data_IF_554037769597
#
_entry.id   IF_554037769597
#
_cell.length_a   1.000
_cell.length_b   1.000
_cell.length_c   1.000
_cell.angle_alpha   90.00
_cell.angle_beta   90.00
_cell.angle_gamma   90.00
#
_symmetry.space_group_name_H-M   'P 1'
#
loop_
_entity.id
_entity.type
_entity.pdbx_description
1 polymer ?
#
# COMPACT_ATOMS: atom_id res chain seq x y z
N UNK A 1 -24.85 0.65 17.00
CA UNK A 1 -24.07 0.43 15.37
C UNK A 1 -23.26 -0.45 15.87
N UNK A 2 -22.74 -1.55 14.64
CA UNK A 2 -21.74 -2.47 14.87
C UNK A 2 -20.68 -1.42 14.52
N UNK A 3 -19.78 -2.13 15.87
CA UNK A 3 -17.63 -1.48 15.74
C UNK A 3 -17.40 -1.80 14.58
N UNK A 4 -17.05 -0.75 13.89
CA UNK A 4 -16.18 -1.29 12.93
C UNK A 4 -15.00 -1.42 13.17
N UNK A 5 -14.27 -2.77 12.59
CA UNK A 5 -12.62 -2.54 12.65
C UNK A 5 -11.82 -1.96 11.52
N UNK A 6 -11.01 -1.35 12.00
CA UNK A 6 -10.26 -0.75 11.01
C UNK A 6 -8.84 -2.07 10.88
N UNK A 7 -8.99 -1.11 9.37
CA UNK A 7 -8.03 -2.35 8.65
C UNK A 7 -6.71 -1.48 8.46
N UNK A 8 -5.56 -1.50 9.04
CA UNK A 8 -4.46 -0.51 8.76
C UNK A 8 -3.81 -1.34 7.54
N UNK A 9 -3.38 -0.45 6.32
CA UNK A 9 -3.06 -0.91 5.19
C UNK A 9 -1.61 0.23 4.41
N UNK A 10 -0.62 -0.91 4.58
CA UNK A 10 0.67 -0.04 4.08
C UNK A 10 0.86 -0.31 2.69
N UNK A 11 0.98 1.27 1.70
CA UNK A 11 1.06 0.81 0.55
C UNK A 11 2.28 1.90 -0.06
N UNK A 12 2.30 1.27 -1.08
CA UNK A 12 3.98 2.07 -1.48
C UNK A 12 3.14 2.09 -3.53
N UNK A 13 2.88 3.41 -3.52
CA UNK A 13 2.11 3.75 -5.44
C UNK A 13 2.89 3.20 -6.10
N UNK A 14 4.02 2.52 -6.57
CA UNK A 14 4.94 2.23 -6.93
C UNK A 14 4.72 0.52 -7.66
N UNK A 15 3.74 -0.10 -6.22
CA UNK A 15 3.77 -1.89 -5.97
C UNK A 15 2.07 -1.83 -6.75
N UNK A 16 1.99 -2.54 -7.80
CA UNK A 16 1.05 -3.33 -8.82
C UNK A 16 -0.03 -4.41 -7.71
N UNK A 17 0.39 -4.76 -6.59
CA UNK A 17 0.32 -5.81 -6.06
C UNK A 17 -0.47 -5.22 -4.84
N UNK A 18 0.03 -4.14 -4.32
CA UNK A 18 -0.84 -3.51 -3.28
C UNK A 18 -1.71 -2.44 -4.03
N UNK A 19 -1.87 -2.43 -4.98
CA UNK A 19 -2.65 -1.36 -5.78
C UNK A 19 -3.88 -2.33 -6.29
N UNK A 20 -3.56 -3.26 -6.07
CA UNK A 20 -4.68 -4.41 -6.54
C UNK A 20 -5.33 -5.16 -5.26
N UNK A 21 -4.41 -5.41 -4.26
CA UNK A 21 -5.34 -5.53 -2.67
C UNK A 21 -5.48 -4.79 -2.13
N UNK A 22 -5.71 -3.11 -2.39
CA UNK A 22 -5.99 -2.08 -2.24
C UNK A 22 -7.31 -1.75 -2.88
N UNK A 23 -8.01 -1.90 -3.89
CA UNK A 23 -8.73 -1.81 -4.41
C UNK A 23 -9.81 -3.28 -4.30
N UNK A 24 -9.11 -4.14 -3.78
CA UNK A 24 -10.03 -5.32 -2.98
C UNK A 24 -10.10 -5.13 -1.60
N UNK A 25 -9.54 -4.15 -1.03
CA UNK A 25 -9.98 -3.99 0.03
C UNK A 25 -11.42 -2.43 0.23
N UNK A 26 -11.09 -1.69 -0.94
CA UNK A 26 -12.17 -0.94 -0.76
C UNK A 26 -13.65 -1.48 -1.59
N UNK A 27 -13.23 -2.43 -1.74
CA UNK A 27 -14.91 -4.00 -1.87
C UNK A 27 -15.08 -4.25 -0.53
N UNK A 28 -14.37 -4.80 0.19
CA UNK A 28 -14.36 -5.31 1.49
C UNK A 28 -15.04 -4.21 2.10
N UNK A 29 -14.90 -3.33 2.09
CA UNK A 29 -15.52 -1.99 3.23
C UNK A 29 -17.34 -1.48 2.50
N UNK A 30 -17.47 -2.12 1.24
CA UNK A 30 -18.37 -1.89 0.99
C UNK A 30 -19.63 -3.25 1.52
N UNK A 31 -19.42 -4.32 1.82
CA UNK A 31 -19.82 -5.33 2.16
C UNK A 31 -19.27 -6.00 3.60
N UNK A 32 -18.25 -5.38 4.40
CA UNK A 32 -18.24 -6.03 5.80
C UNK A 32 -17.89 -4.44 6.55
N UNK A 33 -18.16 -4.56 7.86
CA UNK A 33 -17.72 -3.68 8.58
C UNK A 33 -16.90 -3.04 8.63
N UNK A 34 -16.23 -3.50 7.90
CA UNK A 34 -14.27 -2.36 8.05
C UNK A 34 -14.11 -1.18 7.13
N UNK A 35 -13.23 -0.79 8.17
CA UNK A 35 -12.33 0.74 7.32
C UNK A 35 -11.10 0.71 7.17
N UNK A 36 -10.41 1.34 6.13
CA UNK A 36 -9.59 1.42 5.93
C UNK A 36 -8.42 2.25 6.39
N UNK A 37 -7.76 2.22 7.23
CA UNK A 37 -6.42 3.44 7.36
C UNK A 37 -5.58 3.26 6.75
N UNK A 38 -4.73 4.18 5.96
CA UNK A 38 -3.71 4.22 4.92
C UNK A 38 -2.60 4.88 5.38
N UNK A 39 -1.89 4.14 5.14
CA UNK A 39 0.02 4.98 5.98
C UNK A 39 0.99 4.42 4.47
N UNK A 40 1.47 4.84 4.22
CA UNK A 40 2.95 4.93 3.57
C UNK A 40 4.42 4.12 3.86
N UNK A 41 4.14 2.94 2.94
CA UNK A 41 5.66 2.34 3.07
C UNK A 41 6.64 2.58 1.72
N UNK A 42 7.79 2.43 1.95
CA UNK A 42 8.80 2.19 0.58
C UNK A 42 8.86 1.05 0.09
N UNK A 43 8.99 0.61 -1.38
CA UNK A 43 9.77 -0.11 -2.05
C UNK A 43 11.08 0.07 -1.97
N UNK A 44 11.29 1.44 -1.99
CA UNK A 44 12.95 1.83 -1.72
C UNK A 44 13.67 1.59 -0.81
N UNK A 45 13.04 1.67 0.48
CA UNK A 45 13.21 1.58 1.81
C UNK A 45 13.87 0.49 2.06
N UNK A 46 12.83 -0.65 1.70
CA UNK A 46 12.50 -1.86 2.19
C UNK A 46 14.03 -2.63 1.00
N UNK A 47 14.60 -1.94 -0.23
CA UNK A 47 15.33 -3.07 -1.24
C UNK A 47 16.87 -2.32 -0.75
N UNK A 48 17.59 -1.24 -0.25
CA UNK A 48 18.23 -0.20 0.01
C UNK A 48 19.57 -1.16 0.05
N UNK A 49 19.26 -2.07 0.53
CA UNK A 49 20.93 -2.79 0.95
C UNK A 49 20.81 -4.05 0.53
N UNK A 50 20.19 -3.97 -0.52
CA UNK A 50 20.17 -5.23 -1.86
C UNK A 50 20.33 -4.70 -2.79
N UNK A 51 20.33 -3.66 -3.25
CA UNK A 51 20.50 -2.90 -4.21
C UNK A 51 21.16 -3.55 -5.70
N UNK A 52 22.61 -4.07 -4.99
CA UNK A 52 23.62 -4.55 -6.00
C UNK A 52 23.35 -6.32 -6.30
N UNK A 53 22.04 -6.61 -5.58
CA UNK A 53 21.97 -7.85 -6.07
C UNK A 53 20.31 -7.97 -7.01
N UNK A 54 20.13 -7.03 -6.86
CA UNK A 54 18.88 -6.45 -7.94
C UNK A 54 19.06 -6.14 -9.70
N UNK A 55 18.36 -6.68 -10.18
CA UNK A 55 18.49 -6.40 -11.82
C UNK A 55 18.60 -5.07 -11.97
N UNK A 56 19.15 -4.85 -13.02
CA UNK A 56 19.48 -2.99 -13.07
C UNK A 56 17.75 -2.34 -13.39
N UNK A 57 17.36 -2.83 -14.20
CA UNK A 57 15.85 -2.15 -14.58
C UNK A 57 15.28 -1.49 -13.36
N UNK A 58 15.16 -2.49 -11.92
CA UNK A 58 14.68 -3.16 -10.72
C UNK A 58 15.42 -1.57 -10.32
N UNK A 59 16.38 -1.44 -10.03
CA UNK A 59 17.52 -0.84 -9.35
C UNK A 59 17.19 0.70 -9.78
N UNK A 60 16.76 0.85 -10.68
CA UNK A 60 16.49 2.02 -11.47
C UNK A 60 14.96 2.47 -11.37
N UNK A 61 14.07 1.52 -11.24
CA UNK A 61 12.70 1.86 -10.50
C UNK A 61 12.82 2.33 -8.67
N UNK A 62 13.55 1.47 -8.75
CA UNK A 62 14.00 1.87 -6.56
C UNK A 62 14.66 3.30 -6.55
N UNK A 63 15.36 3.84 -7.65
CA UNK A 63 15.84 4.82 -7.57
C UNK A 63 15.10 6.19 -7.56
N UNK A 64 13.89 5.98 -8.39
CA UNK A 64 12.85 6.70 -8.71
C UNK A 64 11.61 6.64 -7.98
N UNK A 65 11.78 5.43 -6.78
CA UNK A 65 10.40 5.31 -6.06
C UNK A 65 10.64 5.98 -5.16
N UNK A 66 11.21 6.71 -4.69
CA UNK A 66 11.55 7.97 -3.61
C UNK A 66 10.41 8.72 -3.64
N UNK A 67 10.51 9.29 -4.92
CA UNK A 67 9.47 10.27 -5.10
C UNK A 67 7.94 10.62 -5.05
N UNK A 68 7.18 9.42 -5.43
CA UNK A 68 6.20 9.22 -4.95
C UNK A 68 5.96 9.26 -3.20
N UNK A 69 6.39 8.26 -2.65
CA UNK A 69 6.28 7.99 -1.63
C UNK A 69 6.54 9.88 -0.33
N UNK A 70 7.16 10.19 -0.76
CA UNK A 70 7.90 11.75 -0.23
C UNK A 70 6.40 12.45 -0.36
N UNK A 71 6.02 12.62 -1.44
CA UNK A 71 4.61 13.45 -1.95
C UNK A 71 3.88 12.84 -0.76
N UNK A 72 3.23 11.52 -0.63
CA UNK A 72 2.25 10.87 0.25
C UNK A 72 2.96 11.46 1.41
N UNK A 73 3.72 11.50 2.05
CA UNK A 73 4.29 11.80 3.56
C UNK A 73 4.19 13.15 3.52
N UNK A 74 4.34 14.00 2.50
CA UNK A 74 4.34 15.51 2.89
C UNK A 74 2.83 15.89 2.63
N UNK A 75 2.01 14.94 1.86
CA UNK A 75 0.30 15.35 2.07
C UNK A 75 -0.22 15.10 3.25
N UNK A 76 0.21 13.86 4.20
CA UNK A 76 -0.20 13.44 5.37
C UNK A 76 0.31 14.40 6.37
N UNK A 77 1.30 14.83 6.52
CA UNK A 77 1.69 15.81 7.82
C UNK A 77 0.82 17.21 7.51
N UNK A 78 0.82 17.48 5.97
CA UNK A 78 0.17 19.05 5.81
C UNK A 78 -1.20 18.89 5.88
N UNK A 79 -2.13 17.79 5.88
CA UNK A 79 -3.60 17.51 5.81
C UNK A 79 -4.30 16.16 6.06
N UNK A 80 -3.42 15.82 7.21
CA UNK A 80 -4.01 14.87 7.75
C UNK A 80 -3.80 13.30 7.24
N UNK A 81 -3.83 11.88 8.14
CA UNK A 81 -3.87 10.86 7.49
C UNK A 81 -4.76 10.63 6.14
N UNK A 82 -5.88 11.39 6.42
CA UNK A 82 -7.00 11.31 5.85
C UNK A 82 -7.31 11.54 4.39
N UNK A 83 -6.43 12.32 3.82
CA UNK A 83 -5.78 12.52 2.55
C UNK A 83 -5.23 11.23 1.65
N UNK A 84 -4.49 10.29 2.33
CA UNK A 84 -3.67 9.34 1.53
C UNK A 84 -4.51 8.03 0.76
N UNK A 85 -5.90 7.86 1.26
CA UNK A 85 -6.59 7.10 0.18
C UNK A 85 -7.07 7.53 -0.88
N UNK A 86 -7.45 8.84 -1.09
CA UNK A 86 -7.75 9.94 -1.87
C UNK A 86 -6.40 10.04 -3.02
N UNK A 87 -5.24 10.52 -2.27
CA UNK A 87 -4.16 10.62 -2.99
C UNK A 87 -3.59 9.30 -4.13
N UNK A 88 -3.58 8.34 -2.86
CA UNK A 88 -3.48 6.97 -3.44
C UNK A 88 -3.83 6.38 -4.26
N UNK A 89 -5.09 6.40 -4.52
CA UNK A 89 -5.97 6.41 -5.79
C UNK A 89 -5.67 7.19 -7.05
N UNK A 90 -6.05 8.35 -6.97
CA UNK A 90 -4.93 9.02 -8.06
C UNK A 90 -4.01 8.91 -8.31
N UNK A 91 -3.18 8.71 -7.62
CA UNK A 91 -1.72 8.26 -8.34
C UNK A 91 -1.68 6.63 -8.91
N UNK A 92 -2.59 5.57 -8.30
CA UNK A 92 -2.52 4.45 -8.58
C UNK A 92 -3.30 4.15 -9.75
N UNK A 93 -4.61 4.87 -10.15
CA UNK A 93 -5.09 5.24 -11.40
C UNK A 93 -3.83 5.71 -12.40
N UNK A 94 -3.62 6.36 -12.40
CA UNK A 94 -2.11 7.00 -13.34
C UNK A 94 -1.36 6.19 -13.85
N UNK A 95 -0.53 5.85 -12.85
CA UNK A 95 0.84 4.55 -12.82
C UNK A 95 0.37 3.67 -13.37
N UNK A 96 -1.26 2.78 -12.69
CA UNK A 96 -1.29 1.13 -13.11
C UNK A 96 -1.96 0.84 -14.50
N UNK A 97 -3.49 1.84 -13.83
CA UNK A 97 -4.66 1.75 -14.78
C UNK A 97 -4.12 2.65 -16.32
N UNK A 98 -3.48 3.84 -16.31
CA UNK A 98 -3.74 4.35 -17.13
C UNK A 98 -1.63 3.58 -18.08
N UNK A 99 -1.39 3.47 -16.95
CA UNK A 99 0.31 3.04 -17.82
C UNK A 99 0.82 4.84 -17.65
N UNK A 100 0.39 5.66 -17.18
CA UNK A 100 1.37 7.00 -17.23
C UNK A 100 2.79 7.11 -16.62
N UNK A 101 3.66 7.32 -16.98
CA UNK A 101 4.93 7.48 -16.64
C UNK A 101 5.10 8.59 -15.40
N UNK A 102 5.56 8.21 -13.91
CA UNK A 102 5.73 8.94 -12.92
C UNK A 102 6.96 10.43 -12.83
N UNK A 103 6.18 10.81 -13.40
CA UNK A 103 6.85 12.15 -14.01
C UNK A 103 6.04 13.17 -12.63
N UNK A 104 6.93 14.84 -12.73
CA UNK A 104 6.73 15.61 -11.88
C UNK A 104 5.08 15.90 -12.48
N UNK A 105 4.61 16.17 -13.80
CA UNK A 105 3.70 16.40 -14.18
C UNK A 105 2.40 15.44 -13.85
N UNK A 106 2.76 14.21 -14.10
CA UNK A 106 1.43 13.15 -13.37
C UNK A 106 1.34 13.33 -11.72
N UNK A 107 2.12 13.22 -11.13
CA UNK A 107 1.94 13.38 -9.43
C UNK A 107 1.25 14.67 -9.28
N UNK A 108 1.65 15.82 -9.92
CA UNK A 108 1.00 16.92 -9.53
C UNK A 108 -0.46 16.69 -10.11
N UNK A 109 -0.64 16.07 -11.27
CA UNK A 109 -2.09 15.92 -11.51
C UNK A 109 -2.72 15.43 -10.64
N UNK A 110 -1.91 13.90 -9.86
CA UNK A 110 -2.63 13.04 -9.07
C UNK A 110 -2.76 14.39 -7.50
N UNK A 111 -2.53 14.71 -7.25
CA UNK A 111 -2.48 15.68 -6.10
C UNK A 111 -4.01 16.17 -6.21
N UNK A 112 -3.81 17.28 -7.12
CA UNK A 112 -4.94 17.42 -8.25
C UNK A 112 -6.08 16.85 -7.70
N UNK A 113 -6.46 15.95 -8.56
CA UNK A 113 -7.59 15.01 -8.79
C UNK A 113 -7.45 14.53 -7.10
N UNK A 114 -6.96 14.55 -6.26
CA UNK A 114 -7.09 14.19 -4.48
C UNK A 114 -7.59 15.62 -4.02
N UNK A 115 -7.83 17.00 -4.57
CA UNK A 115 -7.94 18.11 -4.14
C UNK A 115 -6.93 19.01 -3.50
N UNK A 116 -5.95 18.25 -3.36
CA UNK A 116 -4.63 18.60 -2.69
C UNK A 116 -3.59 19.72 -3.61
N UNK A 117 -2.97 20.39 -2.90
CA UNK A 117 -2.00 21.44 -3.51
C UNK A 117 -1.18 20.55 -4.37
N UNK A 118 -1.05 21.11 -5.74
CA UNK A 118 -0.35 20.08 -6.76
C UNK A 118 1.29 20.98 -6.45
N UNK A 119 1.95 21.86 -5.43
CA UNK A 119 3.54 22.27 -5.36
C UNK A 119 4.04 21.15 -4.49
N UNK A 120 3.07 20.50 -3.53
CA UNK A 120 3.64 19.57 -2.85
C UNK A 120 4.25 18.35 -3.73
N UNK A 121 4.25 18.22 -4.97
CA UNK A 121 5.44 17.55 -5.76
C UNK A 121 6.72 17.72 -5.51
N UNK A 122 6.97 19.10 -5.40
CA UNK A 122 8.22 19.59 -4.84
C UNK A 122 9.32 18.48 -3.78
N UNK A 123 8.24 17.54 -3.01
CA UNK A 123 8.67 16.77 -2.13
C UNK A 123 9.23 15.64 -2.26
N UNK A 124 9.28 15.70 -3.90
CA UNK A 124 9.61 14.44 -4.38
C UNK A 124 11.23 14.32 -4.44
N UNK A 125 11.57 15.57 -4.85
CA UNK A 125 13.23 15.82 -4.22
C UNK A 125 13.71 16.46 -3.59
N UNK A 126 13.36 16.74 -2.28
CA UNK A 126 13.39 16.64 -0.71
C UNK A 126 13.66 15.42 0.56
N UNK A 127 14.62 15.09 0.65
CA UNK A 127 14.81 14.36 2.10
C UNK A 127 14.09 14.72 3.07
N UNK A 128 13.09 15.60 3.55
CA UNK A 128 13.23 16.02 4.30
C UNK A 128 11.80 15.08 5.14
N UNK A 129 11.24 14.49 4.41
CA UNK A 129 10.11 13.46 4.90
C UNK A 129 10.94 12.25 4.94
N UNK A 130 11.89 11.46 4.59
CA UNK A 130 12.74 10.89 4.88
C UNK A 130 12.63 9.87 6.16
N UNK A 131 12.86 10.47 6.97
CA UNK A 131 12.69 10.04 8.42
C UNK A 131 11.37 9.61 8.97
N UNK A 132 10.31 10.58 8.43
CA UNK A 132 9.25 10.01 8.73
C UNK A 132 8.25 8.74 7.58
N UNK A 133 8.78 8.75 6.40
CA UNK A 133 8.56 7.16 5.51
C UNK A 133 9.63 6.30 6.49
N UNK A 134 10.71 6.90 6.64
CA UNK A 134 11.17 5.05 7.26
C UNK A 134 10.42 4.51 8.21
N UNK A 135 10.10 5.83 9.41
CA UNK A 135 9.17 5.32 10.31
C UNK A 135 8.12 4.63 10.08
N UNK A 136 7.09 4.69 9.44
CA UNK A 136 5.70 4.44 9.00
C UNK A 136 6.33 3.17 8.33
N UNK A 137 7.44 2.97 7.34
CA UNK A 137 7.85 2.13 6.54
C UNK A 137 8.50 0.53 7.86
N UNK A 138 8.80 1.11 8.92
CA UNK A 138 9.34 0.30 9.88
C UNK A 138 8.36 -0.34 10.60
N UNK A 139 7.34 0.54 10.83
CA UNK A 139 5.86 -0.01 11.49
C UNK A 139 5.00 -1.24 10.86
N UNK A 140 4.74 -0.67 9.53
CA UNK A 140 4.33 -2.07 8.86
C UNK A 140 5.12 -2.88 8.34
N UNK A 141 6.11 -3.09 7.93
CA UNK A 141 7.21 -4.35 7.85
C UNK A 141 7.85 -5.25 8.74
N UNK A 142 8.00 -4.34 10.02
CA UNK A 142 7.57 -4.96 11.58
C UNK A 142 7.03 -5.56 11.72
N UNK A 143 5.48 -5.74 11.19
CA UNK A 143 4.38 -6.85 11.74
C UNK A 143 4.54 -8.01 10.96
N UNK A 144 5.40 -8.01 10.09
CA UNK A 144 5.26 -9.34 9.14
C UNK A 144 6.88 -9.98 8.86
N UNK A 145 7.94 -8.80 9.26
CA UNK A 145 9.45 -9.27 8.99
C UNK A 145 9.61 -9.29 7.65
N UNK A 146 10.89 -8.68 7.57
CA UNK A 146 11.82 -8.69 5.94
C UNK A 146 11.67 -9.17 4.84
N UNK A 147 11.25 -10.65 4.92
CA UNK A 147 11.26 -11.76 3.58
C UNK A 147 9.92 -11.24 2.98
N UNK A 148 9.51 -10.41 2.98
CA UNK A 148 8.11 -10.25 2.64
C UNK A 148 7.97 -8.31 1.80
N UNK A 149 6.82 -8.50 0.72
CA UNK A 149 6.71 -6.98 0.36
C UNK A 149 5.81 -6.64 0.68
N UNK A 150 5.00 -5.31 -0.43
CA UNK A 150 3.70 -4.73 0.04
C UNK A 150 2.55 -5.21 -0.82
N UNK A 151 1.57 -5.88 -0.40
CA UNK A 151 1.24 -4.55 0.88
C UNK A 151 1.40 -5.54 2.31
N UNK A 152 1.25 -4.65 3.22
CA UNK A 152 1.37 -5.17 4.56
C UNK A 152 -0.30 -4.49 4.96
N UNK A 153 -1.06 -5.51 5.77
CA UNK A 153 -1.88 -5.13 6.30
C UNK A 153 -2.51 -5.52 7.85
N UNK A 154 -2.93 -5.04 8.78
CA UNK A 154 -2.80 -4.98 10.03
C UNK A 154 -4.18 -4.80 11.01
N UNK A 155 -4.85 -5.84 11.67
CA UNK A 155 -6.11 -5.23 12.16
C UNK A 155 -6.17 -5.69 14.20
N UNK A 156 -6.62 -4.90 14.54
CA UNK A 156 -7.04 -4.97 15.97
C UNK A 156 -6.98 -7.37 16.13
N UNK A 157 -6.09 -7.49 17.00
CA UNK A 157 -5.77 -9.15 17.31
C UNK A 157 -6.48 -9.12 18.53
N UNK A 158 -7.11 -10.41 18.78
CA UNK A 158 -7.81 -10.64 19.95
C UNK A 158 -7.03 -10.82 21.19
N UNK A 159 -5.92 -10.44 21.83
CA UNK A 159 -5.29 -10.21 22.69
C UNK A 159 -4.82 -8.84 22.84
N UNK A 160 -4.83 -8.08 21.75
CA UNK A 160 -4.58 -6.85 21.71
C UNK A 160 -3.90 -5.74 20.92
N UNK A 161 -2.77 -6.82 20.93
CA UNK A 161 -1.41 -7.09 19.77
C UNK A 161 -1.93 -6.91 18.32
N UNK A 162 -1.32 -6.20 17.33
CA UNK A 162 -1.90 -5.91 15.76
C UNK A 162 -1.47 -7.48 15.53
N UNK A 163 -2.70 -7.83 14.34
CA UNK A 163 -2.63 -9.11 13.80
C UNK A 163 -2.17 -8.37 12.29
N UNK A 164 -0.71 -8.58 12.21
CA UNK A 164 0.23 -8.19 10.82
C UNK A 164 0.07 -9.58 9.87
N UNK A 165 -0.07 -9.07 8.81
CA UNK A 165 -0.61 -10.24 7.29
C UNK A 165 0.11 -9.59 6.25
N UNK A 166 1.41 -10.26 5.17
CA UNK A 166 1.40 -9.68 3.91
C UNK A 166 0.56 -10.65 2.89
N UNK A 167 0.17 -9.22 1.80
CA UNK A 167 -0.85 -10.14 0.68
C UNK A 167 -2.50 -9.83 1.97
N UNK A 168 -3.78 -10.65 1.15
CA UNK A 168 -3.52 -11.28 0.03
C UNK A 168 -3.28 -10.53 -1.34
N UNK A 169 -2.15 -11.49 -1.95
CA UNK A 169 -1.65 -11.00 -2.89
C UNK A 169 -2.71 -11.41 -4.44
N UNK A 170 -3.88 -10.63 -5.35
CA UNK A 170 -4.63 -10.93 -6.04
C UNK A 170 -4.48 -10.41 -7.61
N UNK A 171 -4.69 -11.11 -8.92
CA UNK A 171 -5.25 -10.59 -9.49
C UNK A 171 -6.48 -11.46 -10.09
N UNK A 172 -7.34 -10.63 -10.79
CA UNK A 172 -7.33 -9.49 -10.91
C UNK A 172 -8.03 -9.09 -8.97
N UNK A 173 -8.22 -7.91 -8.71
CA UNK A 173 -8.70 -7.93 -7.47
C UNK A 173 -10.52 -8.63 -7.12
N UNK A 174 -10.62 -9.06 -6.14
CA UNK A 174 -12.21 -9.68 -5.79
C UNK A 174 -12.49 -8.71 -5.67
N UNK A 175 -14.57 -8.34 -6.58
CA UNK A 175 -15.73 -7.69 -5.87
C UNK A 175 -16.58 -8.19 -5.45
N UNK A 176 -17.31 -7.45 -4.99
CA UNK A 176 -18.72 -7.48 -3.98
C UNK A 176 -18.27 -8.61 -2.94
N UNK A 177 -19.37 -9.58 -3.02
CA UNK A 177 -19.17 -10.26 -1.73
C UNK A 177 -18.27 -11.43 -2.08
N UNK A 178 -17.56 -11.54 -2.92
CA UNK A 178 -16.40 -12.39 -3.53
C UNK A 178 -14.97 -12.31 -2.62
N UNK A 179 -14.50 -10.60 -2.38
CA UNK A 179 -14.30 -9.68 -1.61
C UNK A 179 -14.33 -9.73 -0.08
N UNK A 180 -15.35 -10.26 0.00
CA UNK A 180 -15.93 -10.06 1.46
C UNK A 180 -15.53 -11.53 2.11
N UNK A 181 -16.01 -12.42 1.34
CA UNK A 181 -14.87 -13.74 1.55
C UNK A 181 -13.19 -14.36 1.77
N UNK A 182 -13.04 -13.32 0.67
CA UNK A 182 -11.60 -13.54 0.40
C UNK A 182 -10.94 -12.72 2.06
N UNK A 183 -11.92 -12.38 2.56
CA UNK A 183 -11.20 -11.07 3.89
C UNK A 183 -12.12 -12.22 4.64
N UNK A 184 -12.71 -12.50 5.01
CA UNK A 184 -13.27 -13.50 6.14
C UNK A 184 -12.39 -14.47 6.23
N UNK A 185 -12.16 -15.13 5.36
CA UNK A 185 -10.88 -16.37 5.12
C UNK A 185 -9.57 -15.93 5.10
N UNK A 186 -9.12 -14.83 5.13
CA UNK A 186 -7.94 -14.60 5.07
C UNK A 186 -7.82 -13.89 6.76
N UNK A 187 -8.99 -13.54 7.48
CA UNK A 187 -8.72 -13.17 8.33
C UNK A 187 -8.94 -14.68 9.81
N UNK A 188 -9.53 -15.68 8.97
CA UNK A 188 -9.29 -16.89 9.75
C UNK A 188 -8.26 -17.90 9.77
N UNK A 189 -7.45 -17.75 9.00
CA UNK A 189 -6.36 -18.07 8.69
C UNK A 189 -5.09 -17.68 9.50
N UNK A 190 -4.89 -16.37 9.51
CA UNK A 190 -4.41 -15.21 9.84
C UNK A 190 -4.12 -15.37 11.76
N UNK A 191 -5.78 -15.41 12.15
CA UNK A 191 -6.06 -15.47 13.34
C UNK A 191 -5.53 -16.36 14.20
N UNK A 192 -5.17 -17.66 13.29
CA UNK A 192 -5.20 -19.18 13.39
C UNK A 192 -3.63 -19.56 14.40
N UNK A 193 -3.16 -19.56 15.73
CA UNK A 193 -1.74 -19.86 16.03
C UNK A 193 -1.36 -21.06 15.83
N UNK A 194 0.42 -20.51 15.11
CA UNK A 194 1.18 -21.52 14.45
C UNK A 194 0.61 -21.49 12.66
N UNK A 195 -0.23 -20.79 12.65
CA UNK A 195 -0.29 -20.58 10.81
C UNK A 195 0.76 -19.57 10.60
N UNK A 196 1.39 -19.93 9.10
CA UNK A 196 2.76 -18.67 9.18
C UNK A 196 2.30 -18.79 7.84
N UNK A 197 1.87 -19.53 6.59
CA UNK A 197 2.00 -19.53 5.62
C UNK A 197 1.32 -20.40 4.47
N UNK A 198 0.34 -19.99 3.55
CA UNK A 198 0.02 -20.27 2.29
C UNK A 198 0.53 -20.19 1.17
N UNK A 199 0.51 -20.19 0.05
CA UNK A 199 0.79 -20.13 -1.01
C UNK A 199 0.28 -21.24 -2.05
N UNK A 200 0.50 -20.40 -3.28
CA UNK A 200 0.33 -21.37 -4.69
C UNK A 200 1.19 -20.17 -5.58
N UNK A 201 1.99 -21.07 -6.57
CA UNK A 201 2.70 -20.24 -7.97
C UNK A 201 1.95 -19.45 -8.65
N UNK A 202 2.89 -18.23 -8.68
CA UNK A 202 1.86 -17.06 -9.00
C UNK A 202 1.45 -17.37 -10.83
N UNK A 203 0.65 -17.60 -11.39
CA UNK A 203 0.71 -17.66 -12.75
C UNK A 203 0.45 -16.50 -13.74
N UNK A 204 -0.37 -15.58 -12.91
CA UNK A 204 -0.77 -14.60 -13.42
C UNK A 204 -0.21 -13.58 -13.32
N UNK A 205 0.25 -12.67 -14.51
CA UNK A 205 0.29 -10.99 -14.02
C UNK A 205 -0.65 -9.86 -13.60
N UNK A 206 -0.33 -8.83 -12.52
CA UNK A 206 -1.66 -7.86 -12.74
C UNK A 206 -2.28 -7.22 -13.65
N UNK A 207 -3.41 -7.20 -13.14
CA UNK A 207 -4.34 -7.53 -14.28
C UNK A 207 -5.50 -6.24 -13.65
N UNK A 208 -5.20 -4.69 -14.17
CA UNK A 208 -5.76 -3.62 -13.77
C UNK A 208 -7.00 -3.34 -14.58
N UNK A 209 -8.59 -3.16 -13.74
CA UNK A 209 -9.64 -2.59 -13.94
C UNK A 209 -9.85 -1.23 -14.14
#
# INVERSE_FOLDING_TARGET
MSEKTTADFWFDPLCPWAWLTSRWMLEVEQVRPVSVRWHVMSLSVLNEDKLDELPEHYRELLHTGWGPVRVCVAAEQKYGPEVLGALYTALGTRFHVRGEERTAETIAGALVDAGLDPELVRAMESTEYDEALRASHAEGIGLVGQDVGTPVIAVPGADGDPLGFFGPVVTPAPKGEAAGRLWDGTLLVASTPGFYEIKRTRDAEPVFD
#
